data_IF_624596603420
#
_entry.id   IF_624596603420
#
_cell.length_a   1.000
_cell.length_b   1.000
_cell.length_c   1.000
_cell.angle_alpha   90.00
_cell.angle_beta   90.00
_cell.angle_gamma   90.00
#
_symmetry.space_group_name_H-M   'P 1'
#
loop_
_entity.id
_entity.type
_entity.pdbx_description
1 polymer ?
#
# COMPACT_ATOMS: atom_id res chain seq x y z
N UNK A 1 -12.96 23.55 16.14
CA UNK A 1 -11.83 23.64 14.90
C UNK A 1 -11.05 22.79 14.75
N UNK A 2 -10.82 21.37 14.59
CA UNK A 2 -9.91 19.89 14.64
C UNK A 2 -9.35 19.82 12.95
N UNK A 3 -8.44 20.05 12.71
CA UNK A 3 -7.46 20.08 11.47
C UNK A 3 -7.40 18.70 11.21
N UNK A 4 -8.18 18.23 10.55
CA UNK A 4 -7.76 16.90 9.58
C UNK A 4 -6.44 16.69 9.43
N UNK A 5 -5.34 16.23 9.74
CA UNK A 5 -3.99 16.07 9.33
C UNK A 5 -4.07 15.68 7.87
N UNK A 6 -3.88 16.02 6.77
CA UNK A 6 -3.63 15.61 4.89
C UNK A 6 -3.39 14.36 5.43
N UNK A 7 -3.75 13.24 4.92
CA UNK A 7 -2.83 12.19 4.89
C UNK A 7 -1.86 12.54 3.83
N UNK A 8 -0.37 12.48 4.74
CA UNK A 8 0.81 12.68 4.54
C UNK A 8 1.06 12.04 3.50
N UNK A 9 1.90 12.49 2.41
CA UNK A 9 1.86 11.97 0.99
C UNK A 9 2.92 11.01 1.02
N UNK A 10 2.76 9.68 0.75
CA UNK A 10 4.17 8.87 0.70
C UNK A 10 5.40 9.46 0.60
N UNK A 11 6.53 9.21 0.69
CA UNK A 11 7.66 9.39 0.92
C UNK A 11 8.88 8.77 0.88
N UNK A 12 9.60 8.82 -0.49
CA UNK A 12 10.83 7.80 -0.88
C UNK A 12 11.78 8.13 0.60
N UNK A 13 11.68 6.56 1.01
CA UNK A 13 12.98 6.91 2.06
C UNK A 13 13.99 5.09 1.40
N UNK A 14 14.99 5.61 1.61
CA UNK A 14 15.80 4.45 1.52
C UNK A 14 15.24 3.31 0.01
N UNK A 15 14.35 3.71 -0.83
CA UNK A 15 13.78 3.28 -2.18
C UNK A 15 12.19 2.79 -1.75
N UNK A 16 11.75 2.80 -0.82
CA UNK A 16 10.68 2.46 0.00
C UNK A 16 9.59 3.69 0.27
N UNK A 17 8.27 3.51 -0.76
CA UNK A 17 7.59 4.49 -0.12
C UNK A 17 7.05 4.44 1.61
N UNK A 18 7.02 5.21 2.30
CA UNK A 18 6.61 5.51 3.64
C UNK A 18 5.97 6.45 3.81
N UNK A 19 4.91 6.41 5.22
CA UNK A 19 4.18 7.57 5.50
C UNK A 19 3.90 7.16 7.27
N UNK A 20 3.90 8.41 7.71
CA UNK A 20 3.71 8.03 9.46
C UNK A 20 1.73 7.47 9.31
N UNK A 21 2.07 6.48 10.55
CA UNK A 21 0.70 6.10 11.17
C UNK A 21 0.24 7.59 12.21
N UNK A 22 -1.12 6.80 12.41
CA UNK A 22 -1.68 7.53 13.47
C UNK A 22 -1.06 7.45 14.42
N UNK A 23 -0.26 6.19 15.32
CA UNK A 23 0.28 5.59 16.44
C UNK A 23 1.72 6.22 16.16
N UNK A 24 2.24 6.18 17.74
CA UNK A 24 3.61 7.15 17.87
C UNK A 24 4.87 6.19 16.97
N UNK A 25 6.06 6.29 16.34
CA UNK A 25 7.10 5.52 15.67
C UNK A 25 6.41 4.39 15.33
N UNK A 26 4.89 4.27 14.53
CA UNK A 26 4.61 3.59 13.71
C UNK A 26 4.32 4.16 12.20
N UNK A 27 4.76 3.56 10.83
CA UNK A 27 4.68 3.48 9.89
C UNK A 27 4.01 2.86 8.99
N UNK A 28 3.21 3.16 7.56
CA UNK A 28 2.99 2.34 6.76
C UNK A 28 4.02 2.55 5.87
N UNK A 29 4.30 1.05 5.23
CA UNK A 29 5.21 1.05 3.83
C UNK A 29 4.55 0.29 2.43
N UNK A 30 4.94 0.99 1.02
CA UNK A 30 5.07 -0.07 0.27
C UNK A 30 5.39 -0.02 -0.85
N UNK A 31 5.33 -0.72 -2.16
CA UNK A 31 7.03 -0.93 -3.16
C UNK A 31 6.67 0.62 -3.91
N UNK A 32 7.52 0.94 -4.54
CA UNK A 32 7.36 2.18 -5.18
C UNK A 32 6.98 1.97 -6.61
N UNK A 33 7.88 0.50 -6.96
CA UNK A 33 7.38 -0.13 -8.22
C UNK A 33 7.30 -1.52 -7.83
N UNK A 34 6.90 -2.83 -8.95
CA UNK A 34 7.09 -3.60 -9.28
C UNK A 34 8.29 -4.01 -9.88
N UNK A 35 8.77 -5.64 -9.26
CA UNK A 35 10.21 -6.09 -9.71
C UNK A 35 10.16 -7.45 -9.90
N UNK A 36 10.83 -8.33 -10.93
CA UNK A 36 10.80 -9.49 -10.32
C UNK A 36 11.12 -10.18 -9.11
N UNK A 37 10.19 -11.52 -8.86
CA UNK A 37 10.47 -12.39 -7.81
C UNK A 37 12.00 -13.07 -7.83
N UNK A 38 12.62 -13.08 -7.00
CA UNK A 38 14.14 -13.39 -6.90
C UNK A 38 14.00 -14.29 -5.94
N UNK A 39 14.93 -15.74 -6.64
CA UNK A 39 15.77 -16.76 -5.70
C UNK A 39 16.35 -16.52 -4.90
N UNK A 40 16.58 -17.77 -3.92
CA UNK A 40 17.70 -17.03 -2.39
C UNK A 40 19.46 -17.06 -2.31
N UNK A 41 19.60 -16.89 -3.79
CA UNK A 41 20.80 -16.14 -4.38
C UNK A 41 20.29 -14.78 -4.71
N UNK A 42 19.08 -13.98 -4.72
CA UNK A 42 19.03 -12.61 -5.26
C UNK A 42 18.75 -12.52 -6.57
N UNK A 43 18.73 -13.33 -7.58
CA UNK A 43 18.24 -13.54 -8.88
C UNK A 43 17.14 -13.52 -9.63
N UNK A 44 17.29 -12.79 -10.51
CA UNK A 44 15.32 -12.35 -10.77
C UNK A 44 15.19 -13.74 -11.50
N UNK A 45 13.97 -13.97 -11.68
CA UNK A 45 13.21 -15.07 -12.04
C UNK A 45 12.21 -14.77 -13.19
N UNK A 46 13.41 -15.09 -13.98
CA UNK A 46 12.13 -15.46 -15.75
C UNK A 46 13.20 -16.50 -16.52
N UNK A 47 12.27 -16.79 -17.49
CA UNK A 47 13.24 -17.47 -18.53
C UNK A 47 12.43 -17.45 -19.60
N UNK A 48 13.14 -17.24 -20.85
CA UNK A 48 12.77 -17.35 -22.46
C UNK A 48 13.28 -18.64 -23.05
N UNK A 49 12.58 -19.30 -23.04
CA UNK A 49 12.94 -20.74 -24.10
C UNK A 49 12.28 -20.86 -25.38
N UNK A 50 13.69 -21.10 -26.33
CA UNK A 50 13.23 -20.28 -27.66
C UNK A 50 12.56 -21.86 -28.22
N UNK A 51 11.37 -22.31 -29.33
CA UNK A 51 11.18 -23.28 -29.80
C UNK A 51 11.05 -23.04 -31.09
N UNK A 52 11.65 -23.28 -31.97
CA UNK A 52 11.94 -22.68 -33.68
C UNK A 52 11.59 -21.56 -33.31
N UNK A 53 11.37 -20.53 -34.17
CA UNK A 53 10.64 -19.19 -34.49
C UNK A 53 9.95 -18.54 -33.33
N UNK A 54 9.51 -19.48 -32.53
CA UNK A 54 8.18 -18.88 -31.22
C UNK A 54 9.42 -18.98 -29.93
N UNK A 55 9.21 -18.27 -28.86
CA UNK A 55 9.85 -18.79 -27.55
C UNK A 55 8.63 -18.24 -26.52
N UNK A 56 8.60 -18.87 -25.49
CA UNK A 56 8.15 -18.83 -24.14
C UNK A 56 8.55 -17.71 -23.49
N UNK A 57 8.24 -16.79 -22.99
CA UNK A 57 8.54 -16.01 -22.07
C UNK A 57 8.06 -16.37 -20.64
N UNK A 58 8.44 -16.60 -19.51
CA UNK A 58 8.14 -17.14 -18.29
C UNK A 58 8.49 -16.16 -17.02
N UNK A 59 7.79 -15.72 -16.34
CA UNK A 59 8.36 -14.41 -15.27
C UNK A 59 7.56 -14.47 -14.25
N UNK A 60 7.98 -14.44 -13.17
CA UNK A 60 7.35 -14.12 -11.39
C UNK A 60 7.54 -12.42 -11.36
N UNK A 61 6.59 -11.95 -11.24
CA UNK A 61 6.61 -10.37 -10.87
C UNK A 61 6.09 -10.41 -9.11
N UNK A 62 6.76 -9.40 -8.70
CA UNK A 62 6.25 -9.13 -7.81
C UNK A 62 6.08 -7.79 -7.25
N UNK A 63 4.69 -7.29 -6.42
CA UNK A 63 4.71 -5.91 -6.00
C UNK A 63 4.93 -5.85 -4.14
N UNK A 64 5.95 -5.43 -3.57
CA UNK A 64 6.36 -5.76 -2.73
C UNK A 64 7.59 -5.09 -1.71
N UNK A 65 7.81 -5.21 -1.07
CA UNK A 65 9.12 -5.04 -0.22
C UNK A 65 10.25 -5.64 0.35
N UNK A 66 11.54 -6.29 0.02
CA UNK A 66 11.94 -7.06 0.41
C UNK A 66 12.30 -7.28 1.79
N UNK A 67 13.16 -7.90 2.63
CA UNK A 67 13.75 -7.36 4.25
C UNK A 67 14.51 -7.43 4.26
N UNK A 68 15.20 -6.52 3.45
CA UNK A 68 16.79 -5.78 3.79
C UNK A 68 16.25 -4.27 3.37
N UNK A 69 15.50 -4.26 2.25
CA UNK A 69 14.83 -2.82 2.26
C UNK A 69 13.99 -2.50 3.51
N UNK A 70 13.71 -3.43 4.21
CA UNK A 70 12.43 -3.15 5.28
C UNK A 70 13.83 -2.72 6.52
N UNK A 71 14.82 -3.85 6.81
CA UNK A 71 15.88 -3.12 7.69
C UNK A 71 16.67 -1.73 7.02
N UNK A 72 16.81 -1.48 6.18
CA UNK A 72 17.12 -0.14 5.28
C UNK A 72 16.15 1.08 6.10
N UNK A 73 15.11 1.14 5.60
CA UNK A 73 13.76 1.61 6.08
C UNK A 73 13.96 2.08 7.49
N UNK A 74 13.96 0.95 7.98
CA UNK A 74 13.88 0.63 9.77
C UNK A 74 14.90 1.47 10.38
N UNK A 75 16.19 1.68 9.90
CA UNK A 75 16.81 1.90 10.50
C UNK A 75 17.23 3.28 9.86
N UNK A 76 16.87 4.15 8.84
CA UNK A 76 16.66 5.18 8.52
C UNK A 76 15.56 5.70 9.40
N UNK A 77 14.28 5.64 9.81
CA UNK A 77 13.22 6.19 10.38
C UNK A 77 13.49 6.10 11.64
N UNK A 78 14.55 5.09 12.31
CA UNK A 78 14.85 5.40 13.88
C UNK A 78 15.54 6.28 13.97
N UNK A 79 16.64 7.07 13.07
CA UNK A 79 17.74 7.69 12.95
C UNK A 79 16.71 9.45 12.85
N UNK A 80 15.90 9.03 12.08
CA UNK A 80 15.23 10.37 11.37
C UNK A 80 13.89 11.00 13.30
N UNK A 81 13.34 9.85 13.96
CA UNK A 81 12.47 9.67 14.83
C UNK A 81 13.55 10.16 16.27
N UNK A 82 14.78 9.90 15.94
CA UNK A 82 15.77 9.77 17.39
C UNK A 82 15.13 8.48 18.36
N UNK A 83 14.74 7.52 17.88
CA UNK A 83 14.26 6.27 18.34
C UNK A 83 15.17 5.10 18.22
N UNK A 84 15.63 3.91 19.18
CA UNK A 84 15.91 3.01 18.59
C UNK A 84 15.21 1.84 17.46
N UNK A 85 16.07 1.29 16.91
CA UNK A 85 15.40 0.55 15.40
C UNK A 85 14.30 -0.38 16.02
N UNK A 86 14.16 -0.40 17.15
CA UNK A 86 13.35 -2.19 17.56
C UNK A 86 11.91 -1.15 18.01
N UNK A 87 12.29 0.19 18.29
CA UNK A 87 10.96 0.87 18.35
C UNK A 87 9.82 1.40 16.87
N UNK A 88 10.87 1.22 16.05
CA UNK A 88 10.03 1.33 15.05
C UNK A 88 9.37 -0.07 14.25
N UNK A 89 7.75 1.02 14.14
CA UNK A 89 7.04 0.00 14.12
C UNK A 89 6.29 0.02 12.38
N UNK A 90 6.51 -1.69 11.33
CA UNK A 90 6.52 -1.13 10.07
C UNK A 90 5.00 -1.86 9.55
N UNK A 91 4.23 -1.71 9.00
CA UNK A 91 2.77 -2.15 8.50
C UNK A 91 3.02 -1.95 7.47
N UNK A 92 2.33 -3.11 6.11
CA UNK A 92 1.83 -2.62 4.56
C UNK A 92 1.05 -1.57 4.64
N UNK A 93 1.13 -1.28 3.97
CA UNK A 93 -0.34 0.08 3.44
C UNK A 93 -1.06 -0.52 3.16
N UNK A 94 -2.47 -0.42 3.51
CA UNK A 94 -3.52 -0.91 3.48
C UNK A 94 -4.19 -0.65 1.73
N UNK A 95 -4.19 -1.86 1.08
CA UNK A 95 -3.91 -1.75 -0.20
C UNK A 95 -5.08 -3.11 -0.81
N UNK A 96 -6.22 -2.86 -1.65
CA UNK A 96 -6.09 -3.88 -2.51
C UNK A 96 -5.79 -3.69 -3.70
N UNK A 97 -5.14 -5.46 -4.39
CA UNK A 97 -4.50 -5.24 -5.10
C UNK A 97 -4.90 -5.74 -5.95
N UNK A 98 -5.37 -5.49 -7.32
CA UNK A 98 -6.36 -5.88 -8.76
C UNK A 98 -5.47 -6.99 -9.31
N UNK A 99 -5.36 -6.33 -10.65
CA UNK A 99 -4.77 -7.32 -11.52
C UNK A 99 -3.71 -7.09 -12.20
N UNK A 100 -2.30 -7.85 -12.28
CA UNK A 100 -0.68 -7.52 -12.77
C UNK A 100 -1.05 -7.73 -14.39
N UNK A 101 -0.23 -6.85 -15.10
CA UNK A 101 -0.52 -6.50 -16.46
C UNK A 101 0.95 -7.57 -16.91
N UNK A 102 1.62 -8.15 -18.11
CA UNK A 102 2.86 -7.96 -18.23
C UNK A 102 2.41 -7.05 -20.14
N UNK A 103 3.59 -6.73 -20.48
CA UNK A 103 3.05 -5.50 -21.59
C UNK A 103 4.49 -6.01 -22.24
N UNK A 104 4.33 -5.79 -23.75
CA UNK A 104 5.87 -5.55 -24.90
C UNK A 104 5.52 -3.85 -25.40
N UNK A 105 6.32 -3.26 -25.25
CA UNK A 105 6.20 -1.80 -25.86
C UNK A 105 6.94 -1.93 -26.98
N UNK A 106 6.85 -0.55 -27.72
CA UNK A 106 7.41 -0.29 -29.02
C UNK A 106 8.80 0.46 -28.99
N UNK A 107 9.20 0.96 -27.94
CA UNK A 107 10.43 1.56 -27.53
C UNK A 107 9.97 3.54 -27.23
N UNK A 108 8.57 3.56 -27.89
CA UNK A 108 8.38 4.77 -27.99
C UNK A 108 7.32 4.78 -26.89
N UNK A 109 7.01 4.11 -25.94
CA UNK A 109 5.71 4.21 -25.54
C UNK A 109 4.54 3.93 -25.23
N UNK A 110 4.28 3.47 -26.62
CA UNK A 110 3.16 2.65 -26.83
C UNK A 110 3.43 1.12 -26.21
N UNK A 111 2.70 -0.02 -26.03
CA UNK A 111 2.58 -0.92 -25.23
C UNK A 111 1.21 -1.90 -25.36
N UNK A 112 1.55 -3.05 -25.14
CA UNK A 112 0.41 -4.17 -25.95
C UNK A 112 0.51 -4.67 -24.92
N UNK A 113 -0.71 -5.18 -24.93
CA UNK A 113 -0.76 -6.58 -23.00
C UNK A 113 -0.66 -8.19 -23.89
N UNK A 114 0.55 -8.17 -23.46
CA UNK A 114 1.14 -9.90 -23.34
C UNK A 114 0.15 -10.55 -22.65
N UNK A 115 0.12 -10.40 -21.32
CA UNK A 115 -0.64 -11.67 -20.85
C UNK A 115 -1.02 -10.83 -19.23
N UNK A 116 -2.06 -11.37 -18.42
CA UNK A 116 -2.71 -10.99 -17.24
C UNK A 116 -2.23 -11.96 -16.20
N UNK A 117 -2.42 -11.63 -15.04
CA UNK A 117 -2.27 -12.29 -14.19
C UNK A 117 -2.59 -12.05 -12.42
N UNK A 118 -3.82 -12.72 -11.59
CA UNK A 118 -3.98 -12.66 -10.30
C UNK A 118 -2.83 -12.40 -9.14
N UNK A 119 -2.85 -11.68 -8.53
CA UNK A 119 -1.85 -11.46 -7.64
C UNK A 119 -2.41 -12.27 -6.22
N UNK A 120 -1.44 -12.56 -5.68
CA UNK A 120 -1.58 -13.69 -4.00
C UNK A 120 -2.09 -12.48 -2.97
N UNK A 121 -3.16 -12.36 -2.52
CA UNK A 121 -3.73 -11.77 -1.74
C UNK A 121 -3.18 -11.13 -0.67
N UNK A 122 -1.94 -11.67 -0.30
CA UNK A 122 -1.14 -10.75 0.88
C UNK A 122 -0.07 -10.41 0.25
N UNK A 123 1.06 -9.11 1.03
CA UNK A 123 2.09 -8.96 0.63
C UNK A 123 3.00 -10.27 1.22
N UNK A 124 4.17 -10.16 0.17
CA UNK A 124 4.91 -9.53 -1.04
C UNK A 124 3.75 -10.14 -2.23
N UNK A 125 2.96 -8.91 -3.04
CA UNK A 125 1.75 -9.44 -3.75
C UNK A 125 2.42 -10.13 -5.69
N UNK A 126 2.95 -11.36 -5.51
CA UNK A 126 3.47 -11.91 -6.28
C UNK A 126 2.22 -11.69 -7.61
N UNK A 127 2.75 -12.38 -8.98
CA UNK A 127 2.44 -12.77 -10.13
C UNK A 127 3.20 -13.24 -10.84
N UNK A 128 2.29 -14.64 -11.34
CA UNK A 128 3.04 -15.51 -12.66
C UNK A 128 2.42 -14.63 -13.89
N UNK A 129 3.28 -15.34 -14.70
CA UNK A 129 3.07 -14.82 -16.32
C UNK A 129 3.65 -15.69 -17.13
N UNK A 130 3.06 -16.16 -18.01
CA UNK A 130 3.63 -16.93 -19.19
C UNK A 130 3.42 -16.59 -20.82
N UNK A 131 4.03 -16.42 -21.72
CA UNK A 131 3.36 -15.65 -23.00
C UNK A 131 4.00 -16.33 -23.92
N UNK A 132 3.66 -16.49 -25.09
CA UNK A 132 4.33 -16.89 -26.24
C UNK A 132 4.65 -15.85 -26.96
N UNK A 133 5.81 -15.65 -27.49
CA UNK A 133 6.21 -14.60 -28.40
C UNK A 133 6.89 -14.71 -29.89
N UNK A 134 6.29 -14.32 -30.83
CA UNK A 134 6.70 -14.29 -32.27
C UNK A 134 7.10 -13.68 -32.87
N UNK A 135 8.08 -13.32 -33.99
CA UNK A 135 8.50 -12.28 -34.77
C UNK A 135 8.70 -11.15 -34.00
N UNK A 136 8.46 -9.81 -34.33
CA UNK A 136 8.26 -8.71 -33.78
C UNK A 136 8.64 -8.94 -32.46
N UNK A 137 7.84 -9.42 -31.19
CA UNK A 137 7.26 -9.61 -30.08
C UNK A 137 8.47 -10.43 -29.30
N UNK A 138 9.14 -11.16 -30.04
CA UNK A 138 10.01 -11.76 -29.55
C UNK A 138 11.74 -10.79 -29.56
N UNK A 139 11.99 -10.24 -30.47
CA UNK A 139 12.73 -9.34 -30.60
C UNK A 139 12.98 -8.10 -29.77
N UNK A 140 11.71 -7.70 -29.88
CA UNK A 140 11.30 -6.55 -28.65
C UNK A 140 11.70 -7.08 -26.99
N UNK A 141 11.61 -8.52 -26.81
CA UNK A 141 11.67 -9.27 -25.45
C UNK A 141 12.89 -9.04 -25.12
N UNK A 142 13.21 -9.74 -26.14
CA UNK A 142 14.88 -9.50 -26.37
C UNK A 142 15.77 -8.24 -26.03
N UNK A 143 15.48 -7.28 -26.56
CA UNK A 143 16.08 -6.35 -26.09
C UNK A 143 15.39 -5.20 -25.08
N UNK A 144 14.14 -5.94 -24.45
CA UNK A 144 14.09 -5.67 -23.08
C UNK A 144 14.72 -6.07 -22.02
N UNK A 145 15.30 -7.51 -22.06
CA UNK A 145 16.15 -8.36 -21.24
C UNK A 145 17.52 -8.23 -21.45
N UNK A 146 18.07 -7.96 -22.29
CA UNK A 146 19.44 -6.87 -22.71
C UNK A 146 19.88 -5.22 -22.28
N UNK A 147 18.45 -5.15 -21.00
CA UNK A 147 18.17 -3.91 -20.70
C UNK A 147 17.96 -2.54 -21.44
N UNK A 148 17.64 -2.70 -22.10
CA UNK A 148 17.07 -1.48 -23.69
C UNK A 148 15.30 -1.35 -22.58
N UNK A 149 15.38 -0.17 -22.28
CA UNK A 149 14.11 0.66 -22.21
C UNK A 149 12.92 0.57 -23.18
N UNK A 150 11.58 0.76 -23.15
CA UNK A 150 11.00 1.06 -22.96
C UNK A 150 10.09 -0.33 -24.24
N UNK A 151 10.72 -1.68 -24.01
CA UNK A 151 10.34 -2.46 -24.90
C UNK A 151 9.57 -3.97 -23.91
N UNK A 152 9.13 -3.56 -22.78
CA UNK A 152 8.84 -4.80 -21.85
C UNK A 152 8.53 -4.05 -20.13
N UNK A 153 7.57 -4.12 -20.30
CA UNK A 153 6.74 -3.80 -18.45
C UNK A 153 5.91 -4.26 -17.76
N UNK A 154 5.92 -4.45 -16.12
CA UNK A 154 5.46 -4.74 -15.97
C UNK A 154 4.16 -3.76 -14.88
N UNK A 155 3.04 -3.82 -15.06
CA UNK A 155 1.83 -3.19 -14.61
C UNK A 155 0.59 -3.72 -13.25
N UNK A 156 0.67 -2.88 -12.17
CA UNK A 156 0.27 -3.11 -11.33
C UNK A 156 -1.42 -2.26 -10.67
N UNK A 157 -2.33 -3.07 -10.85
CA UNK A 157 -3.05 -1.91 -10.10
C UNK A 157 -3.59 -1.92 -8.90
N UNK A 158 -3.59 -0.84 -8.38
CA UNK A 158 -3.59 -0.51 -6.81
C UNK A 158 -4.55 0.48 -6.31
N UNK A 159 -5.33 -0.22 -5.46
CA UNK A 159 -6.73 0.90 -4.91
C UNK A 159 -6.19 0.74 -2.96
N UNK A 160 -6.02 2.01 -3.06
CA UNK A 160 -5.78 2.61 -1.35
C UNK A 160 -6.93 2.34 -0.79
N UNK A 161 -6.77 1.55 -0.13
CA UNK A 161 -7.66 1.33 0.83
C UNK A 161 -7.52 2.43 2.71
N UNK A 162 -8.35 2.67 2.76
CA UNK A 162 -8.71 3.87 4.36
C UNK A 162 -8.38 2.58 4.97
N UNK A 163 -7.38 3.06 6.23
CA UNK A 163 -7.24 2.24 7.32
C UNK A 163 -8.69 2.12 8.04
N UNK A 164 -9.05 1.09 8.62
CA UNK A 164 -10.51 1.08 8.98
C UNK A 164 -10.07 2.34 10.19
N UNK A 165 -11.06 2.95 10.55
CA UNK A 165 -11.12 3.65 11.07
C UNK A 165 -11.54 2.97 12.81
N UNK A 166 -10.59 2.46 13.62
CA UNK A 166 -11.01 2.44 15.17
C UNK A 166 -12.42 3.49 15.63
N UNK A 167 -13.30 3.09 15.18
CA UNK A 167 -14.73 4.19 16.01
C UNK A 167 -14.88 3.60 17.50
N UNK A 168 -14.03 4.31 18.24
CA UNK A 168 -14.07 5.11 19.67
C UNK A 168 -15.82 5.32 19.67
N UNK A 169 -16.41 4.34 20.17
CA UNK A 169 -17.92 4.53 21.02
C UNK A 169 -17.25 5.44 22.31
N UNK A 170 -17.37 7.11 22.55
CA UNK A 170 -17.39 7.02 23.62
C UNK A 170 -18.58 7.62 23.53
N UNK A 171 -19.37 6.77 24.67
CA UNK A 171 -20.41 6.76 25.12
C UNK A 171 -20.18 7.78 26.88
N UNK A 172 -19.94 9.18 26.51
CA UNK A 172 -20.26 10.22 27.50
C UNK A 172 -22.41 10.48 27.92
N UNK A 173 -22.49 9.79 29.54
CA UNK A 173 -23.43 10.39 30.22
C UNK A 173 -23.29 11.32 31.13
N UNK A 174 -23.88 12.48 30.61
CA UNK A 174 -23.95 13.64 31.84
C UNK A 174 -25.11 13.39 32.60
N UNK A 175 -25.10 13.37 33.87
CA UNK A 175 -26.19 13.44 34.68
C UNK A 175 -25.55 14.39 35.63
N UNK A 176 -26.56 15.50 35.41
CA UNK A 176 -27.22 16.73 36.58
C UNK A 176 -28.32 16.55 36.93
N UNK A 177 -27.70 16.36 38.59
CA UNK A 177 -28.61 16.62 39.90
C UNK A 177 -29.12 17.68 40.13
N UNK A 178 -29.90 18.52 39.87
CA UNK A 178 -30.45 19.67 40.63
C UNK A 178 -31.47 19.47 41.80
N UNK A 179 -30.80 19.87 43.01
CA UNK A 179 -31.92 19.93 43.81
C UNK A 179 -32.34 21.41 44.43
N UNK A 180 -33.38 21.51 44.32
CA UNK A 180 -34.42 22.88 44.80
C UNK A 180 -34.78 23.29 46.04
N UNK A 181 -34.38 24.19 46.91
CA UNK A 181 -35.02 24.21 48.07
C UNK A 181 -36.17 25.08 48.06
N UNK A 182 -37.46 24.95 48.62
CA UNK A 182 -38.37 25.73 48.60
C UNK A 182 -38.67 25.80 50.04
N UNK A 183 -38.72 27.63 50.65
CA UNK A 183 -38.53 27.19 52.30
C UNK A 183 -40.37 28.66 52.17
N UNK A 184 -41.29 27.47 52.71
CA UNK A 184 -42.32 28.20 53.07
C UNK A 184 -42.51 28.30 54.62
N UNK A 185 -43.46 29.41 55.45
CA UNK A 185 -43.34 29.73 56.48
C UNK A 185 -43.96 28.92 57.22
N UNK A 186 -43.90 27.70 57.32
CA UNK A 186 -44.92 26.91 58.09
C UNK A 186 -43.48 25.10 58.17
N UNK A 187 -42.43 25.25 56.98
CA UNK A 187 -41.37 24.02 57.66
C UNK A 187 -40.79 24.07 55.87
N UNK A 188 -39.30 23.21 55.50
CA UNK A 188 -38.84 23.09 54.97
C UNK A 188 -39.16 22.02 53.79
N UNK A 189 -39.57 21.96 52.43
CA UNK A 189 -39.75 21.15 51.44
C UNK A 189 -38.84 21.36 50.54
N UNK A 190 -37.60 20.24 50.43
CA UNK A 190 -36.99 20.01 49.30
C UNK A 190 -37.33 19.26 48.26
N UNK A 191 -36.91 19.59 47.37
CA UNK A 191 -37.00 18.92 46.05
C UNK A 191 -36.25 18.39 45.31
N UNK A 192 -35.49 17.42 44.58
CA UNK A 192 -34.24 16.62 44.15
C UNK A 192 -35.41 16.40 42.29
N UNK A 193 -34.60 16.62 41.58
CA UNK A 193 -34.48 16.29 40.17
C UNK A 193 -33.17 16.37 39.32
N UNK A 194 -33.65 15.16 38.72
CA UNK A 194 -32.20 14.23 38.33
C UNK A 194 -32.44 14.84 36.77
N UNK A 195 -31.61 15.40 36.04
CA UNK A 195 -31.79 15.30 34.36
C UNK A 195 -31.05 14.38 33.69
N UNK A 196 -30.90 13.56 33.38
CA UNK A 196 -29.98 12.44 32.62
C UNK A 196 -30.12 13.35 31.05
N UNK A 197 -28.95 13.86 30.40
CA UNK A 197 -29.01 13.92 28.79
C UNK A 197 -28.24 12.74 27.93
N UNK A 198 -28.87 11.35 27.58
CA UNK A 198 -27.84 10.86 26.90
C UNK A 198 -27.98 11.20 25.58
N UNK A 199 -26.47 11.61 24.80
CA UNK A 199 -25.75 12.38 23.90
C UNK A 199 -25.14 11.10 23.29
N UNK A 200 -25.75 11.11 22.02
CA UNK A 200 -25.26 10.05 21.11
C UNK A 200 -25.08 10.69 19.62
N UNK A 201 -23.55 10.76 19.66
CA UNK A 201 -22.95 11.50 18.74
C UNK A 201 -22.02 10.41 17.39
N UNK A 202 -23.62 9.99 16.65
CA UNK A 202 -22.97 9.28 15.28
C UNK A 202 -21.77 10.18 14.62
N UNK A 203 -20.73 9.57 14.79
CA UNK A 203 -19.39 10.87 13.36
C UNK A 203 -19.32 9.82 12.19
N UNK A 204 -20.57 9.98 11.29
CA UNK A 204 -20.46 9.13 10.38
C UNK A 204 -19.58 10.30 8.68
N UNK A 205 -18.09 9.70 9.33
CA UNK A 205 -17.65 10.31 7.90
C UNK A 205 -18.01 9.32 7.13
N UNK A 206 -17.82 10.18 5.57
CA UNK A 206 -18.16 9.59 4.32
C UNK A 206 -17.08 8.67 4.01
N UNK A 207 -17.09 7.62 3.52
CA UNK A 207 -16.52 6.51 2.91
C UNK A 207 -15.63 7.45 1.78
N UNK A 208 -14.70 7.79 1.95
CA UNK A 208 -13.56 7.96 0.08
C UNK A 208 -13.88 6.76 -0.56
N UNK A 209 -13.70 7.58 -1.86
CA UNK A 209 -13.60 6.42 -3.29
C UNK A 209 -12.55 5.89 -3.15
N UNK A 210 -12.29 5.10 -2.86
CA UNK A 210 -10.68 4.43 -3.26
C UNK A 210 -10.11 4.96 -4.29
N UNK A 211 -8.67 5.64 -4.20
CA UNK A 211 -7.96 6.00 -5.29
C UNK A 211 -7.39 4.73 -5.91
N UNK A 212 -7.57 4.80 -6.72
CA UNK A 212 -6.73 3.81 -7.91
C UNK A 212 -5.48 4.10 -8.77
N UNK A 213 -4.34 3.44 -8.52
CA UNK A 213 -3.33 3.84 -9.23
C UNK A 213 -2.42 2.85 -9.96
N UNK A 214 -1.78 3.27 -11.15
CA UNK A 214 -0.86 2.21 -11.44
C UNK A 214 0.22 2.46 -11.33
N UNK A 215 1.18 1.13 -10.76
CA UNK A 215 2.38 1.18 -10.26
C UNK A 215 3.21 0.37 -11.94
N UNK A 216 4.15 0.99 -12.23
CA UNK A 216 4.66 0.12 -13.67
C UNK A 216 5.99 -0.23 -12.91
N UNK A 217 6.99 -0.97 -13.80
CA UNK A 217 8.19 -1.25 -14.19
C UNK A 217 9.02 -1.73 -15.43
N UNK A 218 9.27 -0.96 -16.32
CA UNK A 218 10.29 -1.83 -17.02
C UNK A 218 11.40 -3.08 -17.11
N UNK A 219 11.58 -3.37 -17.94
CA UNK A 219 12.77 -5.05 -17.71
C UNK A 219 14.21 -4.00 -17.28
N UNK A 220 14.61 -2.84 -17.96
CA UNK A 220 15.76 -2.44 -17.58
C UNK A 220 16.04 -2.30 -16.37
N UNK A 221 14.63 -1.98 -15.35
CA UNK A 221 14.69 -2.08 -13.86
C UNK A 221 14.91 -2.92 -12.82
N UNK A 222 15.06 -4.36 -13.54
CA UNK A 222 14.47 -5.56 -13.39
C UNK A 222 16.33 -6.27 -12.37
N UNK A 223 17.49 -5.00 -12.94
CA UNK A 223 18.51 -6.16 -12.42
C UNK A 223 18.93 -7.00 -12.81
N UNK A 224 18.80 -6.98 -14.26
CA UNK A 224 18.85 -8.05 -14.83
C UNK A 224 20.84 -8.34 -15.81
N UNK A 225 21.45 -9.48 -15.29
CA UNK A 225 22.34 -9.56 -15.64
C UNK A 225 22.55 -8.89 -17.28
N UNK A 226 23.72 -8.13 -17.09
CA UNK A 226 23.52 -7.50 -18.15
C UNK A 226 24.89 -8.52 -19.36
N UNK A 227 24.08 -9.08 -20.27
CA UNK A 227 25.12 -9.95 -21.44
C UNK A 227 26.20 -9.39 -22.08
#
# INVERSE_FOLDING_TARGET
>A
MIRNPPHEEYQDIAGVLAAPADEPATWYYRAKAPALATDNQGRPQFSLVAVGAMAMLSLTAVWGVDADRLGALRAELAVRAQLPPEQVRLYPAPVEVGEAVLQIGDGQGGYLRLASSRTSGAPPYHAAFSAMLAGEQLDQARKALSGQRGWLEIRYLIADVAPALRERTVTASESSEHESRVRDGTGEVGFSSVARSDYRQEDTTPRSVPKTHWYAADAADWGLPRS
#
